data_IF_008872919200
#
_entry.id   IF_008872919200
#
_cell.length_a   1.000
_cell.length_b   1.000
_cell.length_c   1.000
_cell.angle_alpha   90.00
_cell.angle_beta   90.00
_cell.angle_gamma   90.00
#
_symmetry.space_group_name_H-M   'P 1'
#
loop_
_entity.id
_entity.type
_entity.pdbx_description
1 polymer ?
#
# COMPACT_ATOMS: atom_id res chain seq x y z
N UNK A 1 93.18 -58.50 -7.95
CA UNK A 1 92.61 -58.01 -9.23
C UNK A 1 91.27 -57.35 -9.38
N UNK A 2 91.54 -56.00 -9.36
CA UNK A 2 90.22 -55.40 -8.85
C UNK A 2 88.69 -55.00 -9.89
N UNK A 3 87.51 -56.04 -9.42
CA UNK A 3 86.56 -55.77 -9.85
C UNK A 3 85.54 -54.04 -9.36
N UNK A 4 85.36 -53.29 -10.46
CA UNK A 4 84.77 -52.54 -10.28
C UNK A 4 83.02 -52.89 -10.28
N UNK A 5 82.38 -52.57 -9.48
CA UNK A 5 80.63 -52.54 -9.76
C UNK A 5 80.17 -51.28 -9.81
N UNK A 6 79.50 -51.32 -11.09
CA UNK A 6 78.98 -49.77 -11.13
C UNK A 6 77.44 -49.75 -10.63
N UNK A 7 77.17 -49.02 -9.86
CA UNK A 7 75.80 -48.35 -9.44
C UNK A 7 74.94 -48.02 -10.37
N UNK A 8 73.46 -48.69 -10.59
CA UNK A 8 72.67 -47.87 -11.23
C UNK A 8 71.51 -47.27 -10.92
N UNK A 9 71.52 -45.83 -10.50
CA UNK A 9 70.41 -45.17 -9.82
C UNK A 9 69.96 -44.87 -10.20
N UNK A 10 68.16 -45.48 -9.88
CA UNK A 10 67.09 -44.91 -10.43
C UNK A 10 66.60 -44.48 -10.34
N UNK A 11 66.50 -43.00 -10.67
CA UNK A 11 65.42 -41.70 -10.54
C UNK A 11 64.26 -41.94 -10.61
N UNK A 12 63.47 -42.20 -9.46
CA UNK A 12 61.97 -42.33 -9.39
C UNK A 12 61.41 -40.75 -9.19
N UNK A 13 60.86 -40.75 -10.81
CA UNK A 13 60.12 -39.36 -10.82
C UNK A 13 58.39 -39.15 -10.38
N UNK A 14 58.86 -38.26 -8.90
CA UNK A 14 57.51 -38.03 -8.73
C UNK A 14 56.35 -37.07 -9.70
N UNK A 15 55.06 -37.60 -9.61
CA UNK A 15 54.70 -36.22 -10.83
C UNK A 15 53.73 -35.71 -9.39
N UNK A 16 53.51 -35.03 -9.13
CA UNK A 16 52.57 -33.59 -8.33
C UNK A 16 51.41 -33.64 -8.83
N UNK A 17 50.47 -34.04 -9.20
CA UNK A 17 49.20 -33.43 -9.27
C UNK A 17 48.80 -32.07 -8.70
N UNK A 18 48.67 -31.26 -9.72
CA UNK A 18 48.17 -30.02 -8.32
C UNK A 18 46.68 -30.19 -8.26
N UNK A 19 46.32 -30.31 -7.12
CA UNK A 19 44.53 -30.25 -6.89
C UNK A 19 44.17 -28.86 -7.49
N UNK A 20 43.67 -28.56 -7.86
CA UNK A 20 43.00 -27.21 -8.48
C UNK A 20 41.27 -27.29 -7.59
N UNK A 21 41.89 -26.83 -6.49
CA UNK A 21 40.38 -26.43 -5.99
C UNK A 21 39.57 -25.35 -7.11
N UNK A 22 38.58 -25.46 -7.01
CA UNK A 22 37.45 -24.73 -7.91
C UNK A 22 36.79 -24.38 -6.99
N UNK A 23 37.54 -22.67 -6.62
CA UNK A 23 36.51 -21.83 -5.56
C UNK A 23 34.76 -21.80 -6.56
N UNK A 24 34.20 -22.30 -5.61
CA UNK A 24 32.44 -21.88 -6.34
C UNK A 24 32.59 -20.35 -5.56
N UNK A 25 32.98 -19.27 -6.53
CA UNK A 25 31.93 -18.00 -6.58
C UNK A 25 30.54 -18.27 -6.30
N UNK A 26 30.44 -18.18 -4.93
CA UNK A 26 29.03 -17.77 -4.65
C UNK A 26 29.06 -16.17 -5.08
N UNK A 27 28.08 -16.26 -6.39
CA UNK A 27 27.57 -15.30 -6.72
C UNK A 27 26.77 -14.51 -5.63
N UNK A 28 26.72 -13.39 -4.85
CA UNK A 28 25.98 -12.79 -4.37
C UNK A 28 24.68 -12.66 -4.79
N UNK A 29 23.55 -13.07 -3.81
CA UNK A 29 22.35 -13.22 -4.16
C UNK A 29 22.14 -12.01 -4.83
N UNK A 30 21.45 -11.93 -5.89
CA UNK A 30 21.20 -10.64 -6.43
C UNK A 30 19.98 -10.13 -5.39
N UNK A 31 20.18 -8.64 -5.10
CA UNK A 31 19.31 -7.85 -4.26
C UNK A 31 17.60 -7.76 -4.71
N UNK A 32 16.45 -8.26 -4.71
CA UNK A 32 15.62 -8.11 -5.11
C UNK A 32 15.31 -6.80 -5.40
N UNK A 33 15.47 -6.53 -6.76
CA UNK A 33 15.10 -5.34 -7.32
C UNK A 33 13.71 -4.63 -6.65
N UNK A 34 14.12 -3.86 -6.17
CA UNK A 34 12.77 -3.04 -6.02
C UNK A 34 11.99 -2.28 -6.71
N UNK A 35 11.21 -3.51 -7.21
CA UNK A 35 10.17 -2.74 -8.86
C UNK A 35 9.30 -1.49 -8.04
N UNK A 36 9.70 -0.58 -9.14
CA UNK A 36 8.37 0.79 -8.80
C UNK A 36 7.21 0.44 -9.71
N UNK A 37 5.63 0.74 -8.69
CA UNK A 37 4.49 0.16 -9.32
C UNK A 37 4.24 0.91 -10.72
N UNK A 38 3.57 0.84 -11.56
CA UNK A 38 2.82 1.35 -12.27
C UNK A 38 2.66 2.85 -12.17
N UNK A 39 2.53 3.57 -13.29
CA UNK A 39 2.42 5.36 -13.14
C UNK A 39 1.40 5.30 -12.75
N UNK A 40 0.43 4.27 -13.29
CA UNK A 40 -0.99 4.08 -13.21
C UNK A 40 -1.76 3.20 -12.74
N UNK A 41 -2.30 3.10 -11.19
CA UNK A 41 -2.50 1.47 -10.77
C UNK A 41 -4.09 1.22 -10.68
N UNK A 42 -4.48 0.50 -10.43
CA UNK A 42 -5.56 -0.14 -9.92
C UNK A 42 -5.00 -0.90 -8.52
N UNK A 43 -5.38 -0.66 -7.55
CA UNK A 43 -4.62 -1.41 -6.27
C UNK A 43 -5.91 -1.57 -5.26
N UNK A 44 -6.89 -2.68 -5.50
CA UNK A 44 -8.13 -2.38 -4.06
C UNK A 44 -7.37 -2.69 -3.23
N UNK A 45 -7.91 -2.47 -1.82
CA UNK A 45 -7.95 -2.84 -0.44
C UNK A 45 -7.86 -4.21 -0.47
N UNK A 46 -7.36 -5.14 0.09
CA UNK A 46 -7.34 -6.30 0.54
C UNK A 46 -7.37 -6.25 2.02
N UNK A 47 -8.85 -6.74 2.56
CA UNK A 47 -8.72 -6.74 4.52
C UNK A 47 -8.26 -8.44 4.96
N UNK A 48 -7.03 -7.66 5.33
CA UNK A 48 -6.17 -8.92 6.18
C UNK A 48 -6.79 -9.39 7.14
N UNK A 49 -8.02 -8.83 7.90
CA UNK A 49 -8.39 -9.38 9.08
C UNK A 49 -9.64 -10.21 8.88
N UNK A 50 -10.12 -10.31 7.58
CA UNK A 50 -11.23 -11.64 7.26
C UNK A 50 -10.12 -13.00 6.36
N UNK A 51 -8.59 -13.20 6.81
CA UNK A 51 -8.12 -14.17 6.75
C UNK A 51 -8.09 -15.09 7.87
N UNK A 52 -8.55 -16.49 7.87
CA UNK A 52 -8.25 -16.98 6.65
C UNK A 52 -9.89 -17.57 6.26
N UNK A 53 -10.72 -16.56 6.03
CA UNK A 53 -12.39 -17.09 5.92
C UNK A 53 -12.62 -16.39 4.42
N UNK A 54 -11.32 -15.27 4.14
CA UNK A 54 -11.26 -15.32 2.58
C UNK A 54 -10.43 -15.96 1.31
N UNK A 55 -10.82 -16.03 0.24
CA UNK A 55 -9.53 -16.24 -0.79
C UNK A 55 -8.28 -15.35 -0.28
N UNK A 56 -7.03 -16.00 -0.51
CA UNK A 56 -6.18 -15.53 -0.25
C UNK A 56 -5.61 -14.30 -1.61
N UNK A 57 -4.30 -13.89 -1.40
CA UNK A 57 -4.40 -12.78 -2.58
C UNK A 57 -3.95 -13.12 -3.81
N UNK A 58 -3.28 -14.29 -4.12
CA UNK A 58 -3.20 -15.18 -5.30
C UNK A 58 -4.51 -15.87 -5.66
N UNK A 59 -4.86 -16.27 -4.74
CA UNK A 59 -6.27 -16.88 -5.49
C UNK A 59 -7.38 -15.67 -6.16
N UNK A 60 -7.29 -14.53 -5.50
CA UNK A 60 -8.40 -13.31 -6.03
C UNK A 60 -7.59 -12.60 -6.77
N UNK A 61 -6.31 -12.68 -7.03
CA UNK A 61 -5.64 -12.30 -7.91
C UNK A 61 -5.86 -13.18 -9.40
N UNK A 62 -5.67 -14.37 -9.28
CA UNK A 62 -6.65 -15.27 -10.56
C UNK A 62 -7.66 -15.16 -10.60
N UNK A 63 -8.72 -15.30 -9.85
CA UNK A 63 -10.34 -14.90 -9.88
C UNK A 63 -10.72 -13.62 -10.64
N UNK A 64 -10.11 -12.70 -10.22
CA UNK A 64 -10.41 -11.22 -11.01
C UNK A 64 -9.64 -10.44 -11.44
N UNK A 65 -8.65 -11.00 -11.99
CA UNK A 65 -7.36 -10.35 -12.77
C UNK A 65 -6.59 -9.30 -11.96
N UNK A 66 -7.17 -8.75 -10.95
CA UNK A 66 -6.14 -7.57 -10.08
C UNK A 66 -5.21 -8.53 -9.94
N UNK A 67 -3.66 -6.88 -9.92
CA UNK A 67 -2.56 -7.74 -9.86
C UNK A 67 -1.92 -6.72 -8.63
N UNK A 68 -2.19 -5.71 -7.93
CA UNK A 68 -2.13 -4.98 -7.17
C UNK A 68 -2.89 -4.44 -6.26
N UNK A 69 -2.67 -4.95 -4.77
CA UNK A 69 -3.11 -5.10 -3.79
C UNK A 69 -2.73 -3.94 -2.67
N UNK A 70 -3.57 -2.99 -1.73
CA UNK A 70 -2.92 -1.95 -1.00
C UNK A 70 -3.90 -3.36 0.28
N UNK A 71 -2.98 -3.45 1.15
CA UNK A 71 -3.21 -4.43 2.14
C UNK A 71 -3.69 -3.81 3.67
N UNK A 72 -4.74 -4.11 4.29
CA UNK A 72 -5.24 -3.50 5.10
C UNK A 72 -5.45 -3.88 6.85
N UNK A 73 -4.88 -3.92 7.49
CA UNK A 73 -3.79 -2.90 8.02
C UNK A 73 -2.35 -3.34 8.68
N UNK A 74 -1.53 -2.83 9.19
CA UNK A 74 -0.48 -2.88 9.67
C UNK A 74 -0.61 -1.74 10.88
N UNK A 75 -0.69 -2.30 12.44
CA UNK A 75 -0.96 -1.50 13.26
C UNK A 75 0.18 -2.22 14.68
N UNK A 76 0.09 -1.39 15.23
CA UNK A 76 0.87 -1.72 16.88
C UNK A 76 0.48 -2.99 17.59
N UNK A 77 0.97 -3.88 17.47
CA UNK A 77 0.53 -4.96 18.50
C UNK A 77 -0.18 -4.75 19.88
N UNK A 78 -0.36 -3.39 20.09
CA UNK A 78 -1.19 -2.89 21.33
C UNK A 78 -1.05 -1.01 21.48
N UNK A 79 -1.50 -0.90 22.08
CA UNK A 79 -1.83 0.58 22.43
C UNK A 79 -0.07 0.65 22.95
N UNK A 80 0.36 2.04 22.97
CA UNK A 80 1.92 1.96 23.71
C UNK A 80 2.47 1.13 23.04
N UNK A 81 2.44 0.21 22.21
CA UNK A 81 3.68 -0.41 21.27
C UNK A 81 4.19 0.45 20.57
N UNK A 82 5.63 0.10 20.45
CA UNK A 82 6.34 0.00 19.21
C UNK A 82 6.60 -1.16 18.25
N UNK A 83 5.98 -1.95 18.25
CA UNK A 83 6.22 -3.30 17.44
C UNK A 83 4.64 -3.19 16.49
N UNK A 84 5.01 -3.98 15.11
CA UNK A 84 3.98 -4.13 14.67
C UNK A 84 3.57 -5.43 14.45
N UNK A 85 2.23 -5.51 14.22
CA UNK A 85 1.79 -6.75 13.60
C UNK A 85 0.52 -6.49 12.23
N UNK A 86 -0.07 -7.42 11.34
CA UNK A 86 -1.25 -7.23 10.92
C UNK A 86 -2.08 -7.25 11.58
N UNK A 87 -3.22 -6.18 11.57
CA UNK A 87 -4.34 -6.42 12.32
C UNK A 87 -4.17 -6.21 14.21
N UNK A 88 -3.37 -6.00 15.03
CA UNK A 88 -2.65 -5.78 15.99
C UNK A 88 -2.83 -7.90 16.76
N UNK A 89 -2.45 -8.51 16.07
CA UNK A 89 -3.05 -9.87 16.00
C UNK A 89 -1.29 -10.71 16.17
N UNK A 90 -1.01 -11.13 17.20
CA UNK A 90 0.06 -12.24 17.93
C UNK A 90 -0.02 -13.34 16.73
N UNK A 91 -0.50 -13.65 16.00
CA UNK A 91 -0.89 -14.73 14.87
C UNK A 91 -0.44 -13.90 13.95
N UNK A 92 -0.46 -13.09 13.34
CA UNK A 92 -0.17 -12.52 12.15
C UNK A 92 0.93 -11.63 12.03
N UNK A 93 2.09 -12.40 12.28
CA UNK A 93 3.53 -10.87 12.41
C UNK A 93 3.55 -10.69 10.73
N UNK A 94 4.50 -9.09 11.37
CA UNK A 94 5.11 -8.77 9.93
C UNK A 94 5.23 -9.96 8.12
N UNK A 95 5.37 -10.96 8.50
CA UNK A 95 5.85 -11.73 7.67
C UNK A 95 4.53 -12.99 7.43
N UNK A 96 3.51 -12.67 7.64
CA UNK A 96 2.66 -13.17 7.29
C UNK A 96 2.24 -13.90 6.06
N UNK A 97 2.43 -12.58 5.05
CA UNK A 97 1.75 -12.52 3.79
C UNK A 97 3.26 -12.81 2.52
N UNK A 98 4.54 -13.30 3.14
CA UNK A 98 5.42 -13.35 2.35
C UNK A 98 5.40 -14.48 1.54
N UNK A 99 4.60 -15.34 1.56
CA UNK A 99 4.37 -16.73 0.75
C UNK A 99 3.51 -16.30 -0.60
N UNK A 100 2.26 -15.64 -0.14
CA UNK A 100 1.07 -15.18 -0.87
C UNK A 100 1.47 -14.05 -1.91
N UNK A 101 2.34 -12.93 -1.00
CA UNK A 101 3.34 -12.13 -1.84
C UNK A 101 4.19 -12.36 -2.87
N UNK A 102 4.76 -13.27 -2.70
CA UNK A 102 5.76 -13.77 -3.32
C UNK A 102 5.33 -14.50 -4.59
N UNK A 103 3.93 -15.28 -4.09
CA UNK A 103 2.88 -15.68 -5.13
C UNK A 103 2.10 -15.02 -6.39
N UNK A 104 1.86 -13.52 -5.54
CA UNK A 104 1.37 -12.88 -6.53
C UNK A 104 2.20 -12.12 -7.03
N UNK A 105 3.48 -11.64 -6.89
CA UNK A 105 4.69 -11.34 -7.96
C UNK A 105 5.08 -12.35 -9.04
N UNK A 106 4.86 -13.66 -8.69
CA UNK A 106 5.38 -14.56 -9.97
C UNK A 106 4.12 -14.11 -10.41
N UNK A 107 3.03 -13.87 -10.70
CA UNK A 107 2.17 -13.26 -11.74
C UNK A 107 1.86 -11.88 -11.98
N UNK A 108 2.69 -11.50 -12.04
CA UNK A 108 3.59 -10.27 -12.39
C UNK A 108 2.37 -8.59 -11.35
N UNK A 109 2.16 -9.38 -10.20
CA UNK A 109 1.80 -8.13 -9.29
C UNK A 109 2.72 -7.81 -8.26
N UNK A 110 2.05 -7.04 -7.04
CA UNK A 110 2.61 -6.35 -6.34
C UNK A 110 1.58 -6.04 -4.96
N UNK A 111 2.36 -5.25 -3.89
CA UNK A 111 1.55 -5.34 -2.68
C UNK A 111 2.07 -3.45 -1.99
N UNK A 112 0.95 -2.68 -1.83
CA UNK A 112 1.04 -1.40 -0.73
C UNK A 112 0.49 -2.25 0.67
N UNK A 113 1.40 -2.02 1.46
CA UNK A 113 1.02 -2.17 2.61
C UNK A 113 0.56 -1.24 3.33
N UNK A 114 -0.39 -0.89 3.98
CA UNK A 114 -1.42 0.06 4.57
C UNK A 114 -1.16 0.18 6.28
N UNK A 115 -1.30 1.30 6.73
CA UNK A 115 -1.41 1.61 8.20
C UNK A 115 -2.29 2.05 8.82
N UNK A 116 -2.57 1.77 9.77
CA UNK A 116 -3.72 2.35 10.51
C UNK A 116 -5.00 2.16 10.96
N UNK A 117 -5.47 2.56 9.80
CA UNK A 117 -7.66 2.33 9.13
C UNK A 117 -8.31 2.41 10.39
N UNK A 118 -9.80 2.65 10.02
CA UNK A 118 -10.93 3.42 11.14
C UNK A 118 -10.33 2.45 12.89
N UNK A 119 -10.02 1.73 12.74
CA UNK A 119 -9.76 0.15 14.10
C UNK A 119 -8.93 0.77 15.00
N UNK A 120 -7.77 1.07 14.41
CA UNK A 120 -6.52 1.74 14.78
C UNK A 120 -6.61 2.88 15.05
N UNK A 121 -7.13 3.58 14.53
CA UNK A 121 -7.10 4.78 14.68
C UNK A 121 -8.14 5.72 15.99
N UNK A 122 -9.52 4.85 15.89
CA UNK A 122 -9.66 4.83 16.90
C UNK A 122 -9.83 4.14 18.63
N UNK A 123 -9.03 3.21 18.59
CA UNK A 123 -8.26 2.51 19.57
C UNK A 123 -7.01 2.80 19.81
N UNK A 124 -6.51 3.41 19.18
CA UNK A 124 -4.68 4.12 19.64
C UNK A 124 -4.16 3.28 19.55
N UNK A 125 -3.89 2.25 18.43
CA UNK A 125 -2.94 1.41 18.17
C UNK A 125 -2.48 1.74 16.29
N UNK A 126 -2.78 3.03 15.92
CA UNK A 126 -1.99 3.53 14.52
C UNK A 126 -0.38 3.49 15.18
N UNK A 127 0.54 3.39 14.67
CA UNK A 127 1.85 3.31 15.38
C UNK A 127 2.15 4.67 15.43
N UNK A 128 2.39 5.67 14.81
CA UNK A 128 2.72 6.95 15.52
C UNK A 128 1.63 7.36 16.89
N UNK A 129 0.51 7.17 16.62
CA UNK A 129 -0.22 7.24 18.01
C UNK A 129 0.19 6.63 18.97
N UNK A 130 0.58 5.16 19.25
CA UNK A 130 1.02 4.39 19.96
C UNK A 130 2.42 4.32 20.50
N UNK A 131 3.51 4.53 19.18
CA UNK A 131 4.82 4.69 19.75
C UNK A 131 5.30 5.84 19.91
N UNK A 132 6.51 6.48 20.64
CA UNK A 132 6.34 8.11 21.13
C UNK A 132 7.76 7.90 20.46
N UNK A 133 8.43 7.15 20.36
CA UNK A 133 10.06 7.19 19.42
C UNK A 133 10.16 7.56 18.12
N UNK A 134 10.42 7.96 17.61
CA UNK A 134 10.14 8.56 16.09
C UNK A 134 11.25 7.81 15.38
N UNK A 135 12.45 7.58 15.69
CA UNK A 135 13.36 6.95 15.32
C UNK A 135 13.04 5.18 15.73
N UNK A 136 12.29 4.90 16.76
CA UNK A 136 11.74 3.35 16.25
C UNK A 136 10.86 3.45 15.50
N UNK A 137 9.68 4.26 14.95
CA UNK A 137 8.55 4.68 14.02
C UNK A 137 9.41 4.19 13.00
N UNK A 138 10.14 5.27 12.29
CA UNK A 138 11.19 5.16 11.25
C UNK A 138 11.49 3.59 10.97
N UNK A 139 11.99 3.00 12.08
CA UNK A 139 12.50 1.29 12.14
C UNK A 139 11.73 0.55 11.80
N UNK A 140 10.81 1.01 12.10
CA UNK A 140 9.37 -0.13 11.58
C UNK A 140 9.19 0.29 10.73
N UNK A 141 8.83 0.85 10.13
CA UNK A 141 8.49 1.23 8.49
C UNK A 141 9.75 0.75 7.16
N UNK A 142 11.22 1.09 7.44
CA UNK A 142 12.43 0.59 7.40
C UNK A 142 12.03 -1.18 6.99
N UNK A 143 11.69 -1.52 8.34
CA UNK A 143 11.33 -3.31 8.53
C UNK A 143 10.39 -3.62 7.22
N UNK A 144 9.16 -3.14 7.59
CA UNK A 144 8.44 -2.88 6.53
C UNK A 144 8.39 -3.18 5.08
N UNK A 145 9.29 -2.10 4.23
CA UNK A 145 9.90 -1.76 3.24
C UNK A 145 11.03 -3.58 3.12
N UNK A 146 11.81 -3.91 3.91
CA UNK A 146 12.68 -4.69 3.80
C UNK A 146 12.27 -6.42 3.29
N UNK A 147 11.38 -6.26 4.73
CA UNK A 147 10.27 -7.70 4.91
C UNK A 147 9.84 -7.86 3.51
N UNK A 148 8.42 -6.90 3.44
CA UNK A 148 7.71 -7.12 2.22
C UNK A 148 8.27 -6.66 0.41
N UNK A 149 9.72 -6.28 0.94
CA UNK A 149 10.16 -5.97 -0.85
C UNK A 149 9.33 -4.85 -1.58
N UNK A 150 8.94 -3.95 -0.61
CA UNK A 150 7.87 -2.82 -1.28
C UNK A 150 8.55 -1.58 -2.02
N UNK A 151 7.85 -0.94 -2.62
CA UNK A 151 8.38 0.86 -2.48
C UNK A 151 7.10 1.64 -2.65
N UNK A 152 6.58 1.07 -2.18
CA UNK A 152 5.17 2.26 -1.70
C UNK A 152 4.42 1.79 -0.09
N UNK A 153 4.46 3.01 0.64
CA UNK A 153 3.72 3.03 1.53
C UNK A 153 2.80 3.57 1.88
N UNK A 154 1.63 3.11 2.34
CA UNK A 154 -0.19 3.97 2.37
C UNK A 154 -0.33 4.22 3.61
N UNK A 155 -0.86 5.20 4.11
CA UNK A 155 -0.96 5.79 5.60
C UNK A 155 -2.80 6.05 5.43
N UNK A 156 -3.13 5.04 6.06
CA UNK A 156 -4.65 5.46 6.23
C UNK A 156 -5.38 6.02 7.57
N UNK A 157 -5.52 7.64 7.56
CA UNK A 157 -5.32 8.50 8.91
C UNK A 157 -6.85 8.59 9.23
N UNK A 158 -7.27 8.32 10.35
CA UNK A 158 -9.03 8.60 10.07
C UNK A 158 -9.54 9.21 11.46
N UNK A 159 -10.21 9.36 12.35
CA UNK A 159 -10.55 9.16 13.36
C UNK A 159 -10.11 9.76 14.61
N UNK A 160 -9.54 9.26 15.44
CA UNK A 160 -9.29 9.97 16.78
C UNK A 160 -7.69 10.40 15.72
N UNK A 161 -7.47 9.95 15.20
CA UNK A 161 -5.41 9.85 14.49
C UNK A 161 -5.33 11.44 13.96
N UNK A 162 -6.93 11.64 13.51
CA UNK A 162 -6.42 13.02 12.74
C UNK A 162 -6.52 14.31 13.42
N UNK A 163 -6.66 13.94 14.91
CA UNK A 163 -6.59 14.92 15.70
C UNK A 163 -6.09 15.07 17.01
N UNK A 164 -4.51 13.84 16.42
CA UNK A 164 -3.55 13.35 17.37
C UNK A 164 -2.30 14.31 16.68
N UNK A 165 -2.40 15.73 16.83
CA UNK A 165 -1.38 16.75 15.92
C UNK A 165 -0.03 16.20 16.69
N UNK A 166 0.11 15.39 18.08
CA UNK A 166 1.61 14.83 17.98
C UNK A 166 1.76 13.86 17.58
N UNK A 167 0.83 12.67 16.80
CA UNK A 167 0.83 11.46 16.60
C UNK A 167 1.37 11.88 14.88
N UNK A 168 0.80 12.86 14.28
CA UNK A 168 0.97 13.49 12.98
C UNK A 168 2.15 14.12 12.50
N UNK A 169 2.66 14.83 13.46
CA UNK A 169 4.44 14.81 13.62
C UNK A 169 5.16 14.08 14.26
N UNK A 170 4.76 13.57 14.52
CA UNK A 170 6.09 12.12 14.72
C UNK A 170 5.92 10.84 13.84
N UNK A 171 4.61 10.77 12.72
CA UNK A 171 4.40 10.10 11.38
C UNK A 171 4.99 10.43 10.53
N UNK A 172 4.87 12.32 10.17
CA UNK A 172 5.68 12.68 9.30
C UNK A 172 7.80 12.52 9.53
N UNK A 173 7.51 13.13 10.62
CA UNK A 173 9.20 12.95 11.22
C UNK A 173 9.68 11.19 10.95
N UNK A 174 8.84 10.42 11.38
CA UNK A 174 9.63 8.96 11.00
C UNK A 174 9.69 8.92 9.42
N UNK A 175 8.56 9.03 8.70
CA UNK A 175 8.35 8.93 7.57
C UNK A 175 9.94 9.83 6.52
N UNK A 176 10.10 11.26 7.37
CA UNK A 176 11.52 11.79 6.84
C UNK A 176 12.52 11.33 6.46
N UNK A 177 12.39 10.76 8.13
CA UNK A 177 13.66 9.12 7.84
C UNK A 177 13.71 8.39 7.39
N UNK A 178 13.08 7.76 6.89
CA UNK A 178 12.74 6.45 6.29
C UNK A 178 13.04 6.82 4.83
N UNK A 179 12.41 8.06 3.99
CA UNK A 179 12.65 8.45 2.83
C UNK A 179 14.25 8.60 3.10
N UNK A 180 15.30 9.27 3.67
CA UNK A 180 16.76 9.49 4.11
C UNK A 180 17.04 8.20 3.89
N UNK A 181 16.42 7.55 4.53
CA UNK A 181 17.05 5.84 4.65
C UNK A 181 17.03 5.26 3.37
N UNK A 182 15.75 5.09 2.71
CA UNK A 182 15.33 4.41 1.08
C UNK A 182 16.38 5.30 -0.07
N UNK A 183 16.88 6.71 0.30
CA UNK A 183 17.24 7.36 -0.74
C UNK A 183 18.75 6.54 -0.70
N UNK A 184 19.39 6.53 0.33
CA UNK A 184 20.57 6.03 0.93
C UNK A 184 20.86 4.19 0.37
N UNK A 185 19.89 3.36 0.49
CA UNK A 185 19.43 2.42 -0.48
C UNK A 185 19.55 2.36 -1.45
N UNK A 186 19.13 3.51 -2.34
CA UNK A 186 18.91 3.30 -3.96
C UNK A 186 17.34 2.99 -3.95
N UNK A 187 16.40 3.04 -3.23
CA UNK A 187 15.25 1.94 -2.78
C UNK A 187 14.26 3.60 -3.50
N UNK A 188 13.32 3.38 -4.69
CA UNK A 188 12.50 4.64 -4.92
C UNK A 188 10.96 4.54 -4.09
N UNK A 189 11.65 4.84 -2.78
CA UNK A 189 10.02 4.97 -1.75
C UNK A 189 8.98 6.14 -2.30
N UNK A 190 7.80 6.04 -1.93
CA UNK A 190 6.72 6.38 -2.59
C UNK A 190 5.92 6.28 -1.35
N UNK A 191 5.42 7.68 -0.92
CA UNK A 191 4.59 7.78 0.32
C UNK A 191 2.97 8.06 0.27
N UNK A 192 2.29 7.88 0.28
CA UNK A 192 0.51 7.87 0.28
C UNK A 192 -0.18 7.77 1.61
N UNK A 193 -1.08 9.26 1.56
CA UNK A 193 -2.10 8.70 2.42
C UNK A 193 -3.05 9.13 2.20
N UNK A 194 -4.27 8.18 2.72
CA UNK A 194 -4.97 8.16 2.63
C UNK A 194 -6.28 8.84 3.39
N UNK A 195 -7.07 9.70 3.22
CA UNK A 195 -7.73 10.42 4.35
C UNK A 195 -9.21 10.45 3.67
N UNK A 196 -10.00 11.10 4.85
CA UNK A 196 -11.71 11.22 4.59
C UNK A 196 -11.22 12.00 3.62
N UNK A 197 -12.84 12.26 3.13
CA UNK A 197 -12.76 13.44 2.11
C UNK A 197 -14.42 13.16 2.67
N UNK A 198 -15.02 14.92 1.80
CA UNK A 198 -16.24 15.63 1.14
C UNK A 198 -16.22 15.47 -0.07
N UNK A 199 -17.70 16.10 -0.72
CA UNK A 199 -17.87 16.73 -2.26
C UNK A 199 -17.08 18.31 -2.21
N UNK A 200 -16.66 18.81 -0.92
CA UNK A 200 -15.66 19.82 -1.20
C UNK A 200 -14.34 19.74 -0.60
N UNK A 201 -13.88 18.86 -0.60
CA UNK A 201 -12.64 18.20 -0.68
C UNK A 201 -12.60 17.52 0.60
N UNK A 202 -10.96 17.28 0.94
CA UNK A 202 -10.24 17.59 2.89
C UNK A 202 -11.06 18.19 3.48
N UNK A 203 -11.11 17.76 4.92
CA UNK A 203 -11.27 18.65 6.21
C UNK A 203 -10.14 19.52 6.85
N UNK A 204 -10.27 20.07 7.25
CA UNK A 204 -9.01 20.90 8.10
C UNK A 204 -8.38 19.67 8.58
N UNK A 205 -8.89 19.13 9.22
CA UNK A 205 -7.48 17.97 10.17
C UNK A 205 -7.17 17.36 8.98
N UNK A 206 -7.43 16.77 7.66
CA UNK A 206 -7.03 16.05 6.55
C UNK A 206 -5.69 17.04 6.07
N UNK A 207 -6.43 17.83 5.92
CA UNK A 207 -4.85 19.02 5.04
C UNK A 207 -4.26 19.35 6.34
N UNK A 208 -4.41 19.17 7.51
CA UNK A 208 -3.04 18.98 8.83
C UNK A 208 -1.80 18.44 8.59
N UNK A 209 -2.89 16.89 8.59
CA UNK A 209 -1.88 15.84 8.27
C UNK A 209 -0.58 16.73 6.89
N UNK A 210 -1.27 16.98 6.06
CA UNK A 210 -0.30 17.26 4.65
C UNK A 210 0.68 18.33 5.02
N UNK A 211 -0.15 19.49 5.24
CA UNK A 211 0.69 20.64 5.95
C UNK A 211 1.42 20.28 6.91
N UNK A 212 1.47 19.18 8.16
CA UNK A 212 2.77 18.75 8.50
C UNK A 212 3.94 17.72 7.82
N UNK A 213 3.28 17.01 6.73
CA UNK A 213 4.08 16.73 5.78
C UNK A 213 5.06 17.63 5.41
N UNK A 214 4.69 18.44 4.75
CA UNK A 214 5.62 19.46 4.29
C UNK A 214 6.72 20.42 5.08
N UNK A 215 5.82 20.74 6.21
CA UNK A 215 6.42 21.00 7.80
C UNK A 215 7.30 20.47 8.15
N UNK A 216 7.45 18.64 7.87
CA UNK A 216 8.56 17.56 8.95
C UNK A 216 9.50 17.40 7.74
N UNK A 217 9.26 18.07 6.22
CA UNK A 217 10.44 17.84 4.92
C UNK A 217 9.69 16.31 3.84
N UNK A 218 8.54 15.49 4.82
CA UNK A 218 8.22 14.24 4.65
C UNK A 218 8.04 14.29 2.93
N UNK A 219 7.91 13.69 1.92
CA UNK A 219 7.50 14.02 0.44
C UNK A 219 6.62 12.79 0.14
N UNK A 220 5.24 13.54 0.02
CA UNK A 220 3.56 13.04 -0.06
C UNK A 220 3.95 12.56 -1.93
N UNK A 221 4.14 11.22 -2.48
CA UNK A 221 3.91 11.00 -3.38
C UNK A 221 2.27 10.75 -4.05
N UNK A 222 1.52 10.11 -3.04
CA UNK A 222 -0.02 10.23 -3.58
C UNK A 222 -0.83 10.96 -2.11
N UNK A 223 -1.93 11.19 -2.60
CA UNK A 223 -3.26 11.74 -1.58
C UNK A 223 -4.25 10.54 -2.65
N UNK A 224 -4.68 10.05 -1.35
CA UNK A 224 -6.02 8.94 -2.08
C UNK A 224 -6.92 9.47 -0.79
N UNK A 225 -8.41 9.97 -1.61
CA UNK A 225 -8.89 10.07 -1.03
C UNK A 225 -10.30 9.11 -0.99
N UNK A 226 -10.97 9.03 0.22
CA UNK A 226 -11.91 8.40 0.53
C UNK A 226 -13.39 8.59 0.25
N UNK A 227 -13.91 8.67 -1.32
CA UNK A 227 -14.59 9.06 -1.83
C UNK A 227 -16.01 8.12 -1.38
N UNK A 228 -16.14 8.07 -0.15
CA UNK A 228 -17.74 7.32 0.16
C UNK A 228 -17.78 7.39 1.96
N UNK A 229 -19.01 7.46 2.14
CA UNK A 229 -19.36 7.52 3.53
C UNK A 229 -19.47 9.13 3.80
N UNK A 230 -20.01 9.98 3.09
CA UNK A 230 -19.67 11.46 3.57
C UNK A 230 -20.52 11.78 4.45
N UNK A 231 -20.45 12.91 5.22
CA UNK A 231 -21.06 13.07 6.54
C UNK A 231 -22.08 14.03 6.36
N UNK A 232 -22.03 14.94 5.19
CA UNK A 232 -22.90 15.92 4.70
C UNK A 232 -24.19 15.50 4.64
N UNK A 233 -25.11 16.14 4.68
CA UNK A 233 -26.89 15.64 4.37
C UNK A 233 -26.98 15.85 3.06
N UNK A 234 -27.82 15.35 2.21
CA UNK A 234 -27.65 15.75 0.55
C UNK A 234 -26.47 15.10 0.05
N UNK A 235 -25.65 14.92 0.31
CA UNK A 235 -24.51 15.01 -1.24
C UNK A 235 -24.51 13.39 -2.05
N UNK A 236 -25.76 12.70 -1.38
CA UNK A 236 -25.73 10.96 -1.96
C UNK A 236 -26.38 11.82 -3.57
N UNK A 237 -27.46 12.58 -3.84
CA UNK A 237 -28.44 13.52 -4.77
C UNK A 237 -27.52 13.35 -5.95
N UNK A 238 -26.36 13.42 -6.39
CA UNK A 238 -26.31 13.72 -7.33
C UNK A 238 -25.37 12.44 -7.63
N UNK A 239 -25.25 11.58 -7.00
CA UNK A 239 -24.59 10.26 -7.47
C UNK A 239 -23.49 9.91 -7.02
N UNK A 240 -22.82 9.00 -7.19
CA UNK A 240 -21.60 8.51 -6.19
C UNK A 240 -20.66 9.02 -7.20
N UNK A 241 -20.67 8.59 -8.45
CA UNK A 241 -19.10 8.84 -9.81
C UNK A 241 -19.14 10.67 -9.55
N UNK A 242 -20.51 11.14 -9.67
CA UNK A 242 -19.99 12.87 -9.45
C UNK A 242 -19.28 13.41 -8.19
N UNK A 243 -20.47 12.58 -7.13
CA UNK A 243 -19.63 12.65 -5.90
C UNK A 243 -18.08 12.81 -5.78
N UNK A 244 -16.95 11.64 -6.14
CA UNK A 244 -16.22 11.54 -6.25
C UNK A 244 -15.29 12.49 -6.88
N UNK A 245 -15.64 12.64 -8.04
CA UNK A 245 -15.42 13.76 -8.98
C UNK A 245 -15.38 15.19 -8.22
N UNK A 246 -16.17 15.63 -7.83
CA UNK A 246 -16.54 17.20 -6.75
C UNK A 246 -15.48 16.75 -5.88
N UNK A 247 -15.17 16.08 -5.14
CA UNK A 247 -13.97 15.51 -3.85
C UNK A 247 -12.92 15.70 -4.72
N UNK A 248 -12.61 14.74 -5.42
CA UNK A 248 -11.30 14.83 -6.47
C UNK A 248 -10.80 16.49 -6.79
N UNK A 249 -11.42 16.91 -7.11
CA UNK A 249 -11.36 18.33 -7.86
C UNK A 249 -11.41 19.33 -6.70
N UNK A 250 -12.20 19.32 -5.91
CA UNK A 250 -12.03 20.05 -4.18
C UNK A 250 -10.66 20.06 -4.15
N UNK A 251 -10.19 18.35 -3.69
CA UNK A 251 -8.51 18.37 -2.82
C UNK A 251 -7.57 18.74 -3.78
N UNK A 252 -8.15 18.42 -5.45
CA UNK A 252 -6.69 19.46 -6.32
C UNK A 252 -6.71 20.64 -5.95
N UNK A 253 -7.60 21.21 -5.60
CA UNK A 253 -7.22 23.00 -5.64
C UNK A 253 -6.91 23.15 -4.30
N UNK A 254 -7.02 22.30 -2.50
CA UNK A 254 -6.37 22.03 -1.67
C UNK A 254 -5.33 21.75 -1.45
N UNK A 255 -4.72 20.93 -2.43
CA UNK A 255 -3.57 20.30 -2.84
C UNK A 255 -2.59 21.70 -3.21
N UNK A 256 -3.05 22.29 -4.59
CA UNK A 256 -2.45 23.36 -4.70
C UNK A 256 -2.04 24.61 -3.95
N UNK A 257 -2.44 24.34 -3.00
CA UNK A 257 -2.46 25.56 -1.60
C UNK A 257 -1.40 24.92 -0.69
N UNK A 258 -1.33 23.87 -0.40
CA UNK A 258 -0.29 22.88 0.65
C UNK A 258 1.02 22.72 -0.51
N UNK A 259 0.52 22.15 -1.36
CA UNK A 259 2.11 22.06 -2.39
C UNK A 259 2.81 23.29 -3.49
N UNK A 260 3.01 24.31 -2.97
CA UNK A 260 2.93 25.13 -4.11
C UNK A 260 4.05 25.53 -5.02
N UNK A 261 5.10 24.00 -5.05
CA UNK A 261 6.48 24.10 -5.97
C UNK A 261 5.66 23.25 -6.72
N UNK A 262 4.64 22.27 -6.78
CA UNK A 262 3.93 21.48 -7.86
C UNK A 262 3.44 21.97 -9.10
N UNK A 263 3.53 21.29 -10.01
CA UNK A 263 2.98 21.97 -11.40
C UNK A 263 1.53 21.48 -11.12
N UNK A 264 0.15 22.11 -12.24
CA UNK A 264 -1.02 21.61 -11.89
C UNK A 264 -0.96 20.26 -12.45
N UNK A 265 0.11 19.70 -13.17
CA UNK A 265 0.15 18.28 -13.58
C UNK A 265 0.37 17.13 -12.90
N UNK A 266 1.52 17.53 -11.78
CA UNK A 266 1.80 16.84 -10.79
C UNK A 266 1.26 16.75 -9.77
N UNK A 267 0.30 17.56 -9.22
CA UNK A 267 -1.12 17.99 -8.43
C UNK A 267 -2.08 17.01 -8.61
N UNK A 268 -2.05 16.97 -10.31
CA UNK A 268 -2.91 15.91 -10.51
C UNK A 268 -3.12 14.42 -10.50
N UNK A 269 -1.31 13.92 -10.82
CA UNK A 269 -0.71 12.73 -10.64
C UNK A 269 -0.75 12.36 -9.13
N UNK A 270 -0.88 13.19 -8.19
CA UNK A 270 -0.91 12.92 -6.88
C UNK A 270 -2.20 12.82 -6.13
N UNK A 271 -2.59 12.75 -6.70
CA UNK A 271 -4.72 12.37 -6.52
C UNK A 271 -4.62 10.70 -6.53
N UNK A 272 -5.40 10.31 -6.04
CA UNK A 272 -5.62 9.11 -5.66
C UNK A 272 -7.52 8.67 -5.52
N UNK A 273 -8.19 7.55 -5.44
CA UNK A 273 -9.82 7.52 -5.48
C UNK A 273 -9.95 6.17 -4.95
N UNK A 274 -10.51 6.20 -4.23
CA UNK A 274 -10.77 4.76 -3.15
C UNK A 274 -12.71 5.07 -3.26
N UNK A 275 -13.47 4.26 -3.95
CA UNK A 275 -14.70 4.20 -3.94
C UNK A 275 -15.45 2.84 -2.97
N UNK A 276 -16.64 3.15 -3.05
CA UNK A 276 -16.89 1.71 -1.93
C UNK A 276 -17.97 1.07 -2.72
N UNK A 277 -17.70 -0.43 -3.29
CA UNK A 277 -18.55 -0.74 -3.93
C UNK A 277 -20.11 -1.44 -3.51
N UNK A 278 -21.15 -0.84 -4.32
CA UNK A 278 -22.14 -0.63 -3.72
C UNK A 278 -22.61 0.14 -2.61
N UNK A 279 -23.31 -0.16 -1.86
CA UNK A 279 -24.52 0.38 -0.71
C UNK A 279 -23.49 0.67 0.38
N UNK A 280 -23.24 1.92 0.78
CA UNK A 280 -21.94 2.20 1.71
C UNK A 280 -22.07 1.99 2.90
N UNK A 281 -21.20 1.96 4.23
CA UNK A 281 -21.62 1.36 5.31
C UNK A 281 -22.16 2.35 6.57
N UNK A 282 -22.48 3.52 6.05
CA UNK A 282 -22.95 5.01 5.97
C UNK A 282 -24.43 5.19 6.20
N UNK A 283 -25.21 4.42 6.58
CA UNK A 283 -26.84 4.50 6.58
C UNK A 283 -27.48 5.55 6.47
N UNK A 284 -27.40 6.87 6.44
CA UNK A 284 -27.53 8.15 6.07
C UNK A 284 -27.25 9.24 4.98
N UNK A 285 -27.46 8.71 4.02
CA UNK A 285 -27.22 9.04 2.63
C UNK A 285 -27.76 8.81 1.40
N UNK A 286 -27.93 6.99 1.66
CA UNK A 286 -28.51 6.28 -0.02
C UNK A 286 -27.54 6.46 -0.84
N UNK A 287 -26.39 6.36 -0.17
CA UNK A 287 -24.85 6.14 -0.87
C UNK A 287 -24.77 4.93 -1.60
N UNK A 288 -24.51 4.81 -2.66
CA UNK A 288 -24.62 3.64 -3.47
C UNK A 288 -23.80 3.92 -4.68
N UNK A 289 -22.65 3.35 -4.71
CA UNK A 289 -22.32 3.48 -5.60
C UNK A 289 -22.46 2.12 -6.71
N UNK A 290 -22.84 2.76 -8.36
CA UNK A 290 -22.52 1.42 -9.47
C UNK A 290 -22.05 1.39 -10.18
N UNK A 291 -21.93 0.46 -10.95
CA UNK A 291 -20.40 0.05 -12.13
C UNK A 291 -20.80 1.54 -13.19
N UNK A 292 -21.92 1.99 -13.29
CA UNK A 292 -21.59 3.24 -14.19
C UNK A 292 -20.90 4.56 -13.33
N UNK A 293 -21.15 4.56 -11.99
CA UNK A 293 -20.04 5.92 -11.06
C UNK A 293 -18.69 4.93 -11.32
N UNK A 294 -18.13 4.04 -11.37
CA UNK A 294 -16.85 3.36 -11.38
C UNK A 294 -16.33 3.99 -12.89
N UNK A 295 -17.23 3.45 -13.93
CA UNK A 295 -16.98 3.93 -14.91
C UNK A 295 -16.35 5.50 -15.72
N UNK A 296 -17.56 6.01 -14.91
CA UNK A 296 -17.34 8.02 -14.57
C UNK A 296 -15.90 8.34 -14.01
N UNK A 297 -15.83 7.60 -13.22
CA UNK A 297 -14.16 8.28 -12.12
C UNK A 297 -13.07 7.15 -13.09
N UNK A 298 -13.35 6.34 -13.50
CA UNK A 298 -12.20 5.73 -14.39
C UNK A 298 -11.88 7.03 -15.75
N UNK A 299 -13.10 6.93 -16.06
CA UNK A 299 -12.90 8.50 -17.53
C UNK A 299 -12.45 9.22 -17.03
N UNK A 300 -12.48 9.91 -15.73
CA UNK A 300 -11.88 11.21 -14.94
C UNK A 300 -10.28 10.93 -14.54
N UNK A 301 -10.07 10.30 -13.83
CA UNK A 301 -9.05 9.47 -13.35
C UNK A 301 -7.76 9.47 -14.82
N UNK A 302 -8.40 9.09 -15.81
CA UNK A 302 -7.73 8.55 -17.03
C UNK A 302 -7.44 10.64 -17.86
N UNK A 303 -8.35 11.11 -17.61
CA UNK A 303 -8.46 12.51 -18.31
C UNK A 303 -7.39 13.20 -17.67
N UNK A 304 -7.21 13.30 -16.15
CA UNK A 304 -6.84 14.06 -15.27
C UNK A 304 -5.28 13.45 -14.84
N UNK A 305 -4.61 12.05 -15.10
CA UNK A 305 -3.49 11.46 -15.14
C UNK A 305 -3.56 11.35 -13.60
N UNK A 306 -4.42 10.70 -12.76
CA UNK A 306 -4.93 10.34 -11.43
C UNK A 306 -3.54 9.18 -11.37
N UNK A 307 -3.12 8.94 -10.43
CA UNK A 307 -2.06 8.01 -9.92
C UNK A 307 -2.54 6.60 -9.37
N UNK A 308 -3.54 6.62 -8.83
CA UNK A 308 -3.65 4.93 -8.23
C UNK A 308 -5.50 5.30 -8.23
N UNK A 309 -6.72 4.17 -8.82
CA UNK A 309 -7.61 4.07 -8.19
C UNK A 309 -7.70 2.64 -7.52
N UNK A 310 -8.35 3.10 -6.44
CA UNK A 310 -8.73 1.57 -5.58
C UNK A 310 -10.14 1.39 -5.14
N UNK A 311 -10.66 0.65 -4.48
CA UNK A 311 -12.10 0.66 -3.61
C UNK A 311 -11.75 -0.40 -2.18
N UNK A 312 -12.51 0.13 -1.78
CA UNK A 312 -13.31 -0.38 -0.09
C UNK A 312 -14.02 -1.46 -0.32
N UNK A 313 -13.89 -2.99 -0.37
CA UNK A 313 -12.39 -3.66 -0.52
C UNK A 313 -12.69 -4.12 -1.48
N UNK A 314 -11.78 -5.28 -2.15
CA UNK A 314 -12.10 -6.29 -2.88
C UNK A 314 -12.88 -7.41 -2.74
N UNK A 315 -13.13 -7.65 -1.38
CA UNK A 315 -13.99 -8.81 -0.84
C UNK A 315 -15.14 -8.25 -0.75
N UNK A 316 -15.43 -7.08 -1.03
CA UNK A 316 -16.93 -6.35 -1.05
C UNK A 316 -17.60 -7.00 -2.78
N UNK A 317 -16.34 -6.84 -3.47
CA UNK A 317 -16.77 -6.57 -5.02
C UNK A 317 -17.43 -7.49 -5.91
N UNK A 318 -19.21 -8.11 -4.90
CA UNK A 318 -19.68 -9.17 -5.69
C UNK A 318 -21.43 -9.10 -5.26
N UNK A 319 -22.20 -9.45 -5.78
CA UNK A 319 -23.66 -9.41 -5.62
C UNK A 319 -24.06 -10.11 -4.28
N UNK A 320 -23.42 -10.85 -3.37
CA UNK A 320 -23.63 -11.96 -3.14
C UNK A 320 -25.01 -11.38 -1.76
N UNK A 321 -25.06 -10.12 -1.81
CA UNK A 321 -26.34 -9.65 -0.70
C UNK A 321 -26.91 -8.60 -0.68
N UNK A 322 -27.76 -8.74 -2.05
CA UNK A 322 -28.21 -7.78 -2.72
C UNK A 322 -29.48 -7.30 -1.64
N UNK A 323 -29.31 -5.91 -1.21
CA UNK A 323 -30.42 -4.81 -0.06
C UNK A 323 -29.65 -4.49 1.22
N UNK A 324 -28.62 -5.62 1.16
CA UNK A 324 -27.57 -5.30 2.52
C UNK A 324 -26.63 -4.54 2.55
N UNK A 325 -26.19 -3.21 3.48
CA UNK A 325 -25.79 -2.54 3.86
C UNK A 325 -24.54 -3.27 4.49
N UNK A 326 -23.39 -2.29 4.85
CA UNK A 326 -22.43 -2.27 5.37
C UNK A 326 -21.66 -4.00 5.68
N UNK A 327 -21.75 -4.53 4.44
CA UNK A 327 -20.89 -6.04 4.69
C UNK A 327 -19.53 -5.52 4.16
N UNK A 328 -18.61 -6.21 4.68
CA UNK A 328 -17.31 -6.28 4.41
C UNK A 328 -16.98 -7.30 3.26
N UNK A 329 -18.45 -8.60 3.03
CA UNK A 329 -17.98 -9.40 2.08
C UNK A 329 -18.90 -9.29 0.56
N UNK A 330 -19.72 -8.08 0.76
CA UNK A 330 -20.91 -8.27 -0.60
C UNK A 330 -21.02 -6.61 -0.79
N UNK A 331 -21.56 -6.43 -2.16
CA UNK A 331 -21.63 -4.70 -2.59
C UNK A 331 -23.08 -4.20 -1.75
N UNK A 332 -24.03 -5.40 -1.79
CA UNK A 332 -25.02 -4.97 -1.42
C UNK A 332 -26.33 -4.61 -2.92
N UNK A 333 -25.54 -4.68 -3.94
CA UNK A 333 -26.13 -4.35 -5.22
C UNK A 333 -25.83 -5.77 -6.06
N UNK A 334 -27.04 -5.43 -7.19
CA UNK A 334 -27.17 -6.39 -7.55
C UNK A 334 -25.97 -6.69 -8.68
N UNK A 335 -25.10 -7.17 -8.61
CA UNK A 335 -23.44 -7.79 -9.70
C UNK A 335 -22.97 -9.19 -10.39
N UNK A 336 -21.85 -9.19 -10.41
CA UNK A 336 -21.61 -10.58 -10.62
C UNK A 336 -19.97 -10.10 -9.61
N UNK A 337 -19.52 -11.30 -9.24
CA UNK A 337 -18.13 -10.81 -8.75
C UNK A 337 -17.15 -10.85 -9.49
N UNK A 338 -16.51 -9.50 -8.90
CA UNK A 338 -14.98 -8.56 -9.83
C UNK A 338 -15.98 -7.54 -10.79
N UNK A 339 -16.79 -7.34 -10.83
CA UNK A 339 -17.41 -6.32 -11.91
C UNK A 339 -16.73 -4.95 -11.49
N UNK A 340 -16.42 -4.50 -10.31
CA UNK A 340 -16.06 -2.98 -10.09
C UNK A 340 -14.88 -3.90 -10.61
N UNK A 341 -14.19 -4.37 -9.98
CA UNK A 341 -12.55 -4.78 -10.15
C UNK A 341 -12.29 -4.91 -11.91
N UNK A 342 -13.31 -5.42 -12.78
CA UNK A 342 -12.85 -5.25 -14.00
C UNK A 342 -13.13 -3.90 -14.36
N UNK A 343 -14.22 -3.11 -14.29
CA UNK A 343 -14.18 -1.94 -14.80
C UNK A 343 -12.88 -1.18 -14.15
N UNK A 344 -12.62 -0.87 -13.60
CA UNK A 344 -11.57 -0.17 -12.26
C UNK A 344 -9.58 -0.90 -12.94
N UNK A 345 -9.95 -1.78 -13.53
CA UNK A 345 -8.36 -2.91 -13.61
C UNK A 345 -8.24 -2.04 -14.87
N UNK A 346 -8.73 -1.41 -15.76
CA UNK A 346 -8.95 -1.56 -16.95
C UNK A 346 -7.49 0.09 -16.94
N UNK A 347 -8.04 0.81 -16.02
CA UNK A 347 -7.10 2.17 -15.60
C UNK A 347 -5.29 1.73 -15.49
N UNK A 348 -4.68 0.59 -15.22
CA UNK A 348 -3.24 0.08 -15.25
C UNK A 348 -3.31 0.12 -16.22
N UNK A 349 -2.02 0.43 -16.44
CA UNK A 349 -1.10 0.74 -17.47
C UNK A 349 0.04 1.90 -17.36
#
# INVERSE_FOLDING_TARGET
MKSRLTLIARAALCMALPLGGIAASATPASAAAYTPLPPHVYAPYYETYLAPNTPSLTATAQASGVRYFTLAFLQAAKKGSCSLDWNSSSTMPLDYYDADIASLRALGGDVIPSFGGYSADHSGTEIADSCTDVSQIAADYEQVITTLGVTRLDFDVESNSLNNTAGIARRNQAIALTEAWAAANGIPLQIQYTLPVEQYGLDPNGESVLQSAVAQHAAVTSVNIMAFDYYISGEGTVGMGQAAINAATSTHTQLASIFTTASAAQLWNMEAVTLMPGIDDKKTGNEVTNLTDAQTVVSFAQANNINLLTIWAVQRDNGGCVGKAGSNTCSGIAQNSWDFSNTLGAFTG
#
